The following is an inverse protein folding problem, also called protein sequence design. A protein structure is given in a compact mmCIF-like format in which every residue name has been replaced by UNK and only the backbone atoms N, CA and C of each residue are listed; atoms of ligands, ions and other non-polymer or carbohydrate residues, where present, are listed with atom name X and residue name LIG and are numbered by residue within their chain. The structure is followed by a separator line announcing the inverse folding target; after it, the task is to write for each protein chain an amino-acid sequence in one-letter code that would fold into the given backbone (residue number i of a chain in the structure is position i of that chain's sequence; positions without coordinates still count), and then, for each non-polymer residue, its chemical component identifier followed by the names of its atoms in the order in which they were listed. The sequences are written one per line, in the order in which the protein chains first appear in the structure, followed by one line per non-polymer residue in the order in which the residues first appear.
data_IF_575173813040
#
_entry.id   IF_575173813040
#
_cell.length_a   1.000
_cell.length_b   1.000
_cell.length_c   1.000
_cell.angle_alpha   90.00
_cell.angle_beta   90.00
_cell.angle_gamma   90.00
#
_symmetry.space_group_name_H-M   'P 1'
#
loop_
_entity.id
_entity.type
_entity.pdbx_description
1 polymer ?
#
# COMPACT_ATOMS: atom_id res chain seq x y z
N UNK A 1 12.75 14.04 26.46
CA UNK A 1 12.93 13.03 24.95
C UNK A 1 12.84 11.38 25.08
N UNK A 2 14.08 10.86 25.87
CA UNK A 2 14.30 9.16 25.63
C UNK A 2 12.82 8.04 25.63
N UNK A 3 11.63 8.75 26.86
CA UNK A 3 11.24 8.26 27.09
C UNK A 3 9.97 7.60 26.34
N UNK A 4 9.89 8.57 25.17
CA UNK A 4 8.86 8.62 23.74
C UNK A 4 9.33 7.25 22.87
N UNK A 5 10.20 7.04 22.91
CA UNK A 5 10.42 5.96 21.68
C UNK A 5 10.85 4.62 22.60
N UNK A 6 10.62 4.66 23.32
CA UNK A 6 10.61 3.10 24.59
C UNK A 6 9.38 2.69 24.19
N UNK A 7 7.86 3.31 24.03
CA UNK A 7 6.74 2.74 24.33
C UNK A 7 6.32 2.00 23.18
N UNK A 8 6.61 2.76 21.89
CA UNK A 8 6.39 1.37 20.21
C UNK A 8 7.17 -0.23 20.73
N UNK A 9 8.54 0.01 20.82
CA UNK A 9 9.24 -1.24 21.06
C UNK A 9 8.89 -1.94 22.29
N UNK A 10 8.40 -1.54 23.26
CA UNK A 10 7.21 -2.37 24.19
C UNK A 10 6.16 -3.09 24.17
N UNK A 11 5.37 -2.55 23.22
CA UNK A 11 4.41 -3.39 22.26
C UNK A 11 4.64 -4.03 21.07
N UNK A 12 6.06 -4.25 20.17
CA UNK A 12 6.50 -4.86 19.77
C UNK A 12 7.53 -5.96 20.39
N UNK A 13 7.68 -5.62 21.44
CA UNK A 13 8.38 -6.75 22.40
C UNK A 13 7.02 -8.06 22.73
N UNK A 14 5.93 -6.91 23.02
CA UNK A 14 4.35 -8.02 23.37
C UNK A 14 4.27 -8.41 22.48
N UNK A 15 4.36 -8.37 21.05
CA UNK A 15 3.97 -9.09 20.12
C UNK A 15 5.19 -10.43 20.09
N UNK A 16 6.43 -10.36 20.23
CA UNK A 16 7.50 -10.89 20.45
C UNK A 16 7.18 -12.20 21.70
N UNK A 17 6.90 -12.02 22.58
CA UNK A 17 6.49 -12.40 23.71
C UNK A 17 4.98 -13.73 23.30
N UNK A 18 4.15 -12.95 22.98
CA UNK A 18 3.09 -13.20 22.64
C UNK A 18 3.29 -14.55 21.47
N UNK A 19 3.91 -14.64 20.34
CA UNK A 19 4.57 -15.51 19.52
C UNK A 19 5.71 -16.97 20.47
N UNK A 20 6.18 -16.46 21.60
CA UNK A 20 7.18 -17.37 22.11
C UNK A 20 6.27 -18.31 23.18
N UNK A 21 4.80 -17.46 23.56
CA UNK A 21 4.26 -17.94 24.08
C UNK A 21 3.32 -18.97 23.65
N UNK A 22 3.09 -18.67 22.29
CA UNK A 22 2.59 -19.58 21.08
C UNK A 22 2.99 -20.62 21.18
N UNK A 23 4.19 -20.59 20.62
CA UNK A 23 5.20 -21.94 20.79
C UNK A 23 5.46 -22.94 21.57
N UNK A 24 5.24 -22.53 22.97
CA UNK A 24 5.05 -23.10 24.24
C UNK A 24 4.40 -24.20 24.43
N UNK A 25 3.14 -23.20 24.35
CA UNK A 25 1.40 -23.20 24.45
C UNK A 25 1.57 -25.17 23.25
N UNK A 26 2.10 -24.83 21.99
CA UNK A 26 2.10 -25.90 21.21
C UNK A 26 3.20 -27.15 21.34
N UNK A 27 4.05 -26.64 21.91
CA UNK A 27 4.95 -27.83 22.63
C UNK A 27 4.37 -28.47 23.50
N UNK A 28 3.39 -28.01 24.50
CA UNK A 28 2.81 -28.77 25.93
C UNK A 28 1.40 -29.33 25.14
N UNK A 29 0.80 -28.90 23.99
CA UNK A 29 0.04 -29.87 23.37
C UNK A 29 0.75 -30.86 22.56
N UNK A 30 1.96 -31.03 22.13
CA UNK A 30 2.55 -32.16 21.56
C UNK A 30 2.81 -33.27 22.26
N UNK A 31 3.01 -32.92 23.87
CA UNK A 31 2.95 -33.81 25.05
C UNK A 31 2.00 -34.51 25.80
N UNK A 32 0.95 -33.26 26.03
CA UNK A 32 -0.01 -33.28 26.90
C UNK A 32 -1.58 -34.20 26.14
N UNK A 33 -1.23 -33.59 24.39
CA UNK A 33 -2.38 -33.97 23.77
C UNK A 33 -4.01 -33.22 23.80
N UNK A 34 -3.45 -32.13 24.90
CA UNK A 34 -4.80 -31.51 24.99
C UNK A 34 -5.06 -30.14 24.38
N UNK A 35 -6.14 -30.35 23.44
CA UNK A 35 -6.57 -29.23 22.30
C UNK A 35 -6.49 -27.82 23.13
N UNK A 36 -7.24 -27.88 24.38
CA UNK A 36 -6.97 -26.41 24.96
C UNK A 36 -5.64 -25.61 25.05
N UNK A 37 -4.47 -26.33 25.48
CA UNK A 37 -3.33 -25.69 24.89
C UNK A 37 -2.65 -25.36 23.07
N UNK A 38 -3.32 -25.72 22.41
CA UNK A 38 -3.64 -25.66 21.14
C UNK A 38 -4.62 -24.59 20.95
N UNK A 39 -5.87 -24.18 21.27
CA UNK A 39 -6.95 -22.88 21.29
C UNK A 39 -5.87 -21.63 22.13
N UNK A 40 -5.03 -21.62 23.42
CA UNK A 40 -4.36 -21.08 23.79
C UNK A 40 -2.89 -20.58 23.33
N UNK A 41 -2.08 -21.36 22.04
CA UNK A 41 -1.69 -21.24 21.52
C UNK A 41 -2.23 -20.29 20.16
N UNK A 42 -3.55 -20.78 19.68
CA UNK A 42 -3.84 -19.68 18.49
C UNK A 42 -4.42 -18.33 19.12
N UNK A 43 -4.81 -18.21 20.67
CA UNK A 43 -5.30 -17.11 21.25
C UNK A 43 -4.19 -16.20 21.30
N UNK A 44 -3.02 -16.63 21.86
CA UNK A 44 -1.79 -15.85 21.63
C UNK A 44 -1.29 -15.11 20.49
N UNK A 45 -0.90 -15.92 19.47
CA UNK A 45 -0.71 -15.59 18.15
C UNK A 45 -2.25 -14.61 17.53
N UNK A 46 -3.48 -14.27 17.39
CA UNK A 46 -4.21 -13.25 17.62
C UNK A 46 -4.12 -11.34 18.59
N UNK A 47 -3.30 -12.29 19.86
CA UNK A 47 -2.91 -11.33 20.96
C UNK A 47 -1.64 -10.37 20.38
N UNK A 48 -1.00 -11.16 19.64
CA UNK A 48 0.32 -10.83 18.84
C UNK A 48 -0.14 -9.76 17.76
N UNK A 49 -1.62 -10.06 17.07
CA UNK A 49 -1.36 -9.13 15.74
C UNK A 49 -1.87 -7.73 16.41
N UNK A 50 -2.96 -7.66 17.89
CA UNK A 50 -3.33 -7.05 18.77
C UNK A 50 -2.16 -5.51 18.73
N UNK A 51 -1.16 -6.42 19.36
CA UNK A 51 0.30 -5.72 19.64
C UNK A 51 0.78 -4.49 18.82
N UNK A 52 0.67 -5.72 17.40
CA UNK A 52 1.18 -5.28 16.53
C UNK A 52 0.41 -3.98 15.54
N UNK A 53 -0.92 -4.36 15.82
CA UNK A 53 -1.73 -3.29 15.37
C UNK A 53 -1.39 -1.84 15.97
N UNK A 54 -1.06 -1.89 17.67
CA UNK A 54 -0.59 -0.94 18.81
C UNK A 54 0.41 -0.51 18.53
N UNK A 55 1.63 -0.84 17.99
CA UNK A 55 3.23 -0.24 18.33
C UNK A 55 3.25 0.52 16.50
N UNK A 56 2.34 -0.04 15.56
CA UNK A 56 2.39 0.62 14.20
C UNK A 56 1.56 1.90 14.48
N UNK A 57 0.43 1.87 15.32
CA UNK A 57 -0.22 2.97 15.36
C UNK A 57 0.17 3.99 15.95
N UNK A 58 1.28 4.13 17.40
CA UNK A 58 2.22 4.41 18.45
C UNK A 58 3.50 5.37 17.84
N UNK A 59 3.42 4.52 16.96
CA UNK A 59 4.65 4.55 16.37
C UNK A 59 4.53 6.12 15.44
N UNK A 60 3.39 5.96 14.47
CA UNK A 60 2.59 7.05 13.37
C UNK A 60 2.54 8.39 14.55
N UNK A 61 1.70 7.37 15.63
CA UNK A 61 1.17 9.25 16.68
C UNK A 61 2.15 9.62 17.22
N UNK A 62 3.72 8.99 17.51
CA UNK A 62 4.62 9.75 18.14
C UNK A 62 5.20 10.68 17.34
N UNK A 63 5.55 10.09 15.88
CA UNK A 63 6.20 10.67 15.01
C UNK A 63 8.24 10.34 14.90
N UNK A 64 8.00 9.40 15.90
CA UNK A 64 9.32 8.22 15.77
C UNK A 64 9.14 6.88 15.58
N UNK A 65 9.56 7.19 14.44
CA UNK A 65 10.13 5.18 13.68
C UNK A 65 11.53 5.36 13.91
N UNK A 66 11.98 4.76 14.74
CA UNK A 66 13.55 4.52 14.58
C UNK A 66 13.67 3.30 13.73
N UNK A 67 15.64 3.13 13.19
CA UNK A 67 15.40 1.85 12.23
C UNK A 67 15.55 0.81 13.06
N UNK A 68 15.77 0.66 14.73
CA UNK A 68 15.85 -0.42 15.52
C UNK A 68 14.58 -0.84 15.56
N UNK A 69 13.62 0.09 15.82
CA UNK A 69 12.69 -0.56 15.94
C UNK A 69 11.92 -1.09 15.05
N UNK A 70 11.93 -0.70 13.34
CA UNK A 70 11.42 -1.40 12.44
C UNK A 70 12.41 -2.91 12.15
N UNK A 71 13.45 -3.01 12.65
CA UNK A 71 14.22 -4.16 12.17
C UNK A 71 13.44 -5.06 13.89
N UNK A 72 13.68 -4.74 15.11
CA UNK A 72 12.92 -5.38 15.94
C UNK A 72 11.44 -6.18 15.56
N UNK A 73 10.65 -5.26 14.93
CA UNK A 73 9.13 -5.07 14.69
C UNK A 73 9.52 -6.64 13.63
N UNK A 74 9.81 -6.57 12.35
CA UNK A 74 10.56 -7.89 11.58
C UNK A 74 10.98 -9.00 12.29
N UNK A 75 11.73 -8.65 13.12
CA UNK A 75 12.11 -9.66 13.96
C UNK A 75 11.06 -10.64 15.00
N UNK A 76 10.15 -9.68 16.09
CA UNK A 76 9.04 -9.93 16.38
C UNK A 76 7.72 -11.01 16.01
N UNK A 77 7.51 -10.10 14.40
CA UNK A 77 6.61 -10.91 13.02
C UNK A 77 7.46 -11.89 12.60
N UNK A 78 8.44 -12.20 12.28
CA UNK A 78 8.53 -13.73 12.49
C UNK A 78 8.20 -14.28 13.16
N UNK A 79 9.00 -14.28 14.81
CA UNK A 79 8.43 -15.21 15.62
C UNK A 79 6.91 -15.39 15.57
N UNK A 80 6.27 -14.46 15.54
CA UNK A 80 4.76 -14.57 15.87
C UNK A 80 3.84 -15.07 14.66
N UNK A 81 4.14 -14.34 13.94
CA UNK A 81 3.49 -14.79 12.35
C UNK A 81 3.92 -15.72 11.31
N UNK A 82 5.16 -15.84 11.61
CA UNK A 82 6.00 -16.84 10.72
C UNK A 82 6.51 -18.17 10.85
N UNK A 83 7.42 -18.31 12.69
CA UNK A 83 7.38 -19.61 13.14
C UNK A 83 6.51 -20.23 14.00
N UNK A 84 5.48 -19.06 14.66
CA UNK A 84 4.19 -20.02 15.95
C UNK A 84 3.98 -20.93 14.90
N UNK A 85 2.52 -19.94 14.18
CA UNK A 85 2.16 -20.88 12.77
C UNK A 85 2.26 -21.92 12.15
N UNK A 86 3.63 -21.69 12.01
CA UNK A 86 4.47 -23.03 10.88
C UNK A 86 4.61 -24.15 12.12
N UNK A 87 5.16 -24.10 12.92
CA UNK A 87 5.33 -25.21 14.13
C UNK A 87 4.08 -25.65 14.77
N UNK A 88 3.11 -24.55 14.56
CA UNK A 88 1.96 -25.35 15.06
C UNK A 88 1.73 -26.77 14.05
N UNK A 89 1.34 -26.14 12.72
CA UNK A 89 0.92 -27.40 11.63
C UNK A 89 1.50 -28.03 11.85
N UNK A 90 3.16 -28.25 12.25
CA UNK A 90 3.76 -29.19 11.53
C UNK A 90 4.17 -30.10 12.95
N UNK A 91 3.60 -29.67 14.18
CA UNK A 91 3.17 -30.51 15.46
C UNK A 91 1.85 -31.37 15.44
N UNK A 92 0.67 -30.50 15.12
CA UNK A 92 -0.14 -30.89 14.72
C UNK A 92 -0.49 -32.39 13.96
N UNK A 93 1.19 -32.44 12.63
CA UNK A 93 0.87 -33.79 12.13
C UNK A 93 2.05 -34.46 12.46
N UNK A 94 2.95 -34.09 13.24
CA UNK A 94 3.84 -34.68 13.83
C UNK A 94 3.64 -36.08 14.50
N UNK A 95 2.64 -35.75 15.52
CA UNK A 95 1.91 -36.50 16.24
C UNK A 95 1.45 -38.10 15.50
N UNK A 96 1.26 -37.63 13.92
CA UNK A 96 0.14 -38.33 13.61
C UNK A 96 2.00 -39.59 12.24
N UNK A 97 2.75 -38.95 13.06
CA UNK A 97 4.10 -39.71 11.92
C UNK A 97 4.04 -41.00 12.05
N UNK A 98 3.49 -41.84 13.24
CA UNK A 98 3.15 -43.38 12.91
C UNK A 98 2.39 -44.00 12.59
N UNK A 99 1.33 -42.77 11.92
CA UNK A 99 0.47 -43.40 11.20
C UNK A 99 0.47 -43.13 9.75
N UNK A 100 1.01 -42.41 9.39
CA UNK A 100 1.57 -40.88 8.03
C UNK A 100 2.91 -40.76 7.90
N UNK A 101 3.67 -41.43 8.02
CA UNK A 101 4.99 -41.39 8.08
C UNK A 101 5.36 -40.10 6.46
N UNK A 102 4.90 -40.33 5.38
CA UNK A 102 4.97 -39.19 4.43
C UNK A 102 4.30 -38.01 4.43
N UNK A 103 3.12 -38.27 5.12
CA UNK A 103 2.15 -36.92 5.35
C UNK A 103 2.54 -35.79 6.04
N UNK A 104 3.48 -36.51 7.63
CA UNK A 104 3.66 -35.71 8.37
C UNK A 104 5.41 -35.27 7.85
N UNK A 105 6.70 -35.85 6.72
CA UNK A 105 7.35 -34.97 6.29
C UNK A 105 7.01 -34.06 5.51
N UNK A 106 5.69 -34.40 4.54
CA UNK A 106 5.74 -33.18 3.55
C UNK A 106 4.74 -32.00 4.58
N UNK A 107 4.26 -32.27 5.09
CA UNK A 107 3.96 -30.94 6.42
C UNK A 107 4.83 -30.41 7.22
N UNK A 108 6.31 -31.09 7.14
CA UNK A 108 7.29 -30.80 7.27
C UNK A 108 8.03 -29.38 6.53
N UNK A 109 8.10 -30.22 5.37
CA UNK A 109 8.38 -29.18 4.44
C UNK A 109 7.74 -27.74 4.38
N UNK A 110 6.61 -27.99 4.03
CA UNK A 110 5.00 -27.12 4.04
C UNK A 110 5.51 -26.26 5.10
N UNK A 111 5.62 -26.37 5.72
CA UNK A 111 6.00 -25.65 7.35
C UNK A 111 7.07 -24.49 6.98
N UNK A 112 8.38 -25.42 7.15
CA UNK A 112 9.47 -24.39 6.43
C UNK A 112 8.96 -23.30 5.37
N UNK A 113 8.47 -24.16 4.07
CA UNK A 113 8.16 -23.18 2.99
C UNK A 113 7.08 -21.99 3.63
N UNK A 114 6.48 -21.92 4.34
CA UNK A 114 5.23 -21.05 4.99
C UNK A 114 6.42 -20.05 5.95
N UNK A 115 7.28 -20.95 7.06
CA UNK A 115 8.12 -19.96 8.06
C UNK A 115 9.04 -19.13 6.67
N UNK A 116 9.54 -19.76 5.85
CA UNK A 116 10.76 -18.85 4.77
C UNK A 116 10.67 -17.72 4.37
N UNK A 117 9.03 -18.55 3.60
CA UNK A 117 8.64 -17.21 3.21
C UNK A 117 7.56 -15.84 3.79
N UNK A 118 7.87 -16.28 5.18
CA UNK A 118 7.16 -14.78 6.16
C UNK A 118 8.13 -14.11 6.15
N UNK A 119 9.69 -14.74 6.65
CA UNK A 119 11.00 -14.12 6.80
C UNK A 119 11.14 -13.41 5.38
N UNK A 120 11.25 -14.27 4.20
CA UNK A 120 11.26 -13.27 2.95
C UNK A 120 10.67 -12.14 2.29
N UNK A 121 9.60 -12.69 3.23
CA UNK A 121 8.34 -11.25 2.75
C UNK A 121 9.12 -9.82 3.93
N UNK A 122 9.04 -9.98 5.33
CA UNK A 122 9.53 -9.16 6.07
C UNK A 122 10.95 -8.88 6.02
N UNK A 123 12.10 -9.25 5.22
CA UNK A 123 13.49 -8.69 4.46
C UNK A 123 12.74 -7.75 3.42
N UNK A 124 12.52 -8.39 2.55
CA UNK A 124 11.72 -7.53 1.20
C UNK A 124 11.17 -6.35 1.48
N UNK A 125 10.46 -6.22 2.61
CA UNK A 125 9.38 -5.09 3.14
C UNK A 125 10.62 -3.79 3.80
N UNK A 126 11.60 -4.48 4.31
CA UNK A 126 12.48 -3.61 5.42
C UNK A 126 13.62 -2.83 3.85
N UNK A 127 13.62 -4.10 3.07
CA UNK A 127 14.82 -3.47 2.25
C UNK A 127 13.96 -2.50 0.62
N UNK A 128 12.76 -2.53 0.80
CA UNK A 128 11.43 -1.80 -0.16
C UNK A 128 11.28 -0.26 0.48
N UNK A 129 10.78 -0.43 1.99
CA UNK A 129 10.85 1.00 2.72
C UNK A 129 11.85 1.49 3.17
N UNK A 130 13.33 1.13 3.05
CA UNK A 130 14.64 1.99 2.84
C UNK A 130 14.55 2.56 1.81
N UNK A 131 14.31 2.61 1.06
CA UNK A 131 14.90 3.45 -0.58
C UNK A 131 13.34 4.46 -0.01
N UNK A 132 12.16 4.53 -0.06
CA UNK A 132 11.15 5.14 0.00
C UNK A 132 10.45 5.51 1.19
N UNK A 133 10.42 6.82 2.01
CA UNK A 133 9.79 7.18 2.48
C UNK A 133 8.50 8.19 2.14
N UNK A 134 7.62 7.42 1.77
CA UNK A 134 6.49 7.56 1.08
C UNK A 134 5.52 6.09 1.37
N UNK A 135 4.23 6.35 2.18
CA UNK A 135 3.60 5.41 2.48
C UNK A 135 2.83 4.88 1.34
N UNK A 136 3.03 3.44 0.98
CA UNK A 136 2.36 2.47 0.24
C UNK A 136 0.74 2.38 0.50
N UNK A 137 -0.06 2.71 -0.42
CA UNK A 137 -1.52 2.00 0.59
C UNK A 137 -1.70 0.96 -0.36
N UNK A 138 -1.03 -0.22 -0.85
CA UNK A 138 -1.37 -1.30 -1.60
C UNK A 138 0.00 -2.78 -0.67
N UNK A 139 -0.34 -3.27 -0.04
CA UNK A 139 0.62 -4.27 -0.25
C UNK A 139 1.09 -5.23 -0.81
N UNK A 140 1.83 -5.81 -2.01
CA UNK A 140 2.27 -6.66 -2.89
C UNK A 140 2.44 -7.67 -2.07
N UNK A 141 1.50 -8.81 -1.64
CA UNK A 141 1.40 -10.13 -1.46
C UNK A 141 0.28 -9.91 0.33
N UNK A 142 -0.06 -10.56 0.95
CA UNK A 142 -0.67 -11.54 1.86
C UNK A 142 0.41 -10.94 3.22
N UNK A 143 -0.16 -9.48 3.92
CA UNK A 143 0.71 -9.58 5.21
C UNK A 143 0.56 -10.56 6.21
N UNK A 144 2.04 -10.89 6.67
CA UNK A 144 2.17 -11.87 8.02
C UNK A 144 1.51 -12.01 8.91
N UNK A 145 0.71 -10.95 9.40
CA UNK A 145 -0.58 -11.37 10.85
C UNK A 145 -1.77 -11.87 9.94
N UNK A 146 -1.93 -11.65 8.42
CA UNK A 146 -3.15 -11.91 7.99
C UNK A 146 -3.15 -13.09 7.84
N UNK A 147 -1.84 -13.90 7.33
CA UNK A 147 -1.20 -14.89 7.10
C UNK A 147 -1.42 -16.10 8.04
N UNK A 148 -1.19 -15.55 8.69
CA UNK A 148 -0.81 -16.38 10.56
C UNK A 148 -2.18 -16.20 10.88
N UNK A 149 -3.02 -15.51 11.17
CA UNK A 149 -4.13 -15.61 11.13
C UNK A 149 -5.56 -17.00 10.55
N UNK A 150 -5.45 -16.87 9.30
CA UNK A 150 -5.44 -17.57 8.27
C UNK A 150 -5.30 -18.57 8.50
N UNK A 151 -4.36 -19.32 9.18
CA UNK A 151 -3.79 -20.14 9.86
C UNK A 151 -4.39 -21.18 11.09
N UNK A 152 -4.50 -20.10 11.92
CA UNK A 152 -4.54 -20.08 13.01
C UNK A 152 -6.22 -20.40 13.57
N UNK A 153 -6.71 -19.64 12.81
CA UNK A 153 -8.41 -19.91 12.66
C UNK A 153 -8.92 -20.42 12.29
N UNK A 154 -8.43 -21.81 11.16
CA UNK A 154 -8.86 -23.16 10.85
C UNK A 154 -8.31 -24.11 12.15
N UNK A 155 -7.09 -23.91 12.45
CA UNK A 155 -6.96 -24.54 14.00
C UNK A 155 -7.80 -24.84 14.82
N UNK A 156 -7.99 -23.62 15.64
CA UNK A 156 -9.72 -23.28 16.44
C UNK A 156 -11.03 -23.78 15.94
N UNK A 157 -10.94 -24.04 14.51
CA UNK A 157 -12.38 -23.97 14.01
C UNK A 157 -12.30 -25.47 14.04
N UNK A 158 -11.17 -25.86 14.04
CA UNK A 158 -10.73 -27.38 14.34
C UNK A 158 -10.77 -28.02 15.32
N UNK A 159 -10.17 -27.40 16.65
CA UNK A 159 -10.26 -27.72 17.44
C UNK A 159 -11.62 -27.70 18.43
N UNK A 160 -12.39 -26.44 17.61
CA UNK A 160 -14.30 -26.68 18.23
C UNK A 160 -14.93 -27.25 17.94
N UNK A 161 -14.80 -27.81 16.11
CA UNK A 161 -15.49 -28.88 15.77
C UNK A 161 -14.96 -30.43 16.37
N UNK A 162 -14.36 -30.61 16.67
CA UNK A 162 -13.70 -32.04 17.36
C UNK A 162 -14.15 -31.86 18.73
N UNK A 163 -14.63 -30.31 19.48
CA UNK A 163 -15.13 -30.47 20.88
C UNK A 163 -16.51 -30.73 21.53
N UNK A 164 -16.49 -31.11 20.23
CA UNK A 164 -18.48 -31.24 20.46
C UNK A 164 -19.76 -30.37 21.07
N UNK A 165 -20.57 -31.25 21.52
CA UNK A 165 -21.79 -30.09 21.84
C UNK A 165 -21.57 -28.87 22.71
N UNK A 166 -21.83 -27.50 21.81
CA UNK A 166 -22.49 -26.90 22.88
C UNK A 166 -23.69 -26.16 21.95
N UNK A 167 -24.41 -25.37 22.17
CA UNK A 167 -25.29 -24.68 21.84
C UNK A 167 -25.56 -24.39 20.08
N UNK A 168 -24.33 -23.69 19.98
CA UNK A 168 -24.58 -23.33 18.79
C UNK A 168 -23.78 -24.33 17.28
N UNK A 169 -23.56 -25.58 18.23
CA UNK A 169 -23.12 -26.64 17.35
C UNK A 169 -24.52 -27.27 17.36
N UNK A 170 -24.68 -28.11 18.27
CA UNK A 170 -26.19 -28.61 18.29
C UNK A 170 -27.13 -27.61 17.32
N UNK A 171 -27.28 -26.49 17.20
CA UNK A 171 -27.89 -25.67 16.07
C UNK A 171 -27.34 -26.14 14.76
N UNK A 172 -26.38 -25.63 14.81
CA UNK A 172 -25.71 -26.02 13.21
C UNK A 172 -25.76 -27.74 12.56
N UNK A 173 -25.79 -28.44 13.81
CA UNK A 173 -26.16 -30.08 13.50
C UNK A 173 -27.31 -30.52 13.28
N UNK A 174 -28.31 -29.93 13.47
CA UNK A 174 -29.54 -29.97 12.98
C UNK A 174 -30.36 -28.86 11.86
N UNK A 175 -29.36 -28.60 11.27
CA UNK A 175 -29.65 -28.33 10.02
C UNK A 175 -28.53 -29.15 8.86
N UNK A 176 -26.96 -28.80 9.29
CA UNK A 176 -26.06 -29.52 8.21
C UNK A 176 -25.88 -31.38 8.61
N UNK A 177 -26.54 -31.35 9.59
CA UNK A 177 -26.46 -32.72 10.63
C UNK A 177 -24.95 -33.10 11.26
N UNK A 178 -24.83 -33.55 12.24
CA UNK A 178 -23.94 -33.70 12.79
C UNK A 178 -22.53 -34.59 12.21
N UNK A 179 -23.16 -35.89 11.46
CA UNK A 179 -21.83 -36.07 10.85
C UNK A 179 -20.75 -35.37 9.71
N UNK A 180 -21.64 -34.67 9.05
CA UNK A 180 -21.59 -33.77 8.08
C UNK A 180 -20.11 -32.73 8.87
N UNK A 181 -20.60 -31.98 9.91
CA UNK A 181 -20.13 -31.33 10.66
C UNK A 181 -18.36 -31.62 10.95
N UNK A 182 -18.59 -33.46 11.77
CA UNK A 182 -17.11 -34.16 11.68
C UNK A 182 -16.60 -34.25 11.22
N UNK A 183 -17.09 -34.75 9.72
CA UNK A 183 -16.69 -34.35 8.42
C UNK A 183 -15.40 -33.48 7.79
N UNK A 184 -16.30 -32.43 8.31
CA UNK A 184 -15.77 -31.12 8.19
C UNK A 184 -14.59 -30.76 9.08
N UNK A 185 -14.57 -30.89 10.58
CA UNK A 185 -13.76 -31.24 11.06
C UNK A 185 -12.32 -32.38 10.89
N UNK A 186 -12.45 -33.21 10.57
CA UNK A 186 -11.62 -34.54 10.47
C UNK A 186 -10.69 -33.95 8.85
N UNK A 187 -11.56 -33.01 7.99
CA UNK A 187 -11.44 -32.59 6.29
C UNK A 187 -10.22 -31.05 6.96
N UNK A 188 -10.02 -30.50 7.30
CA UNK A 188 -9.46 -29.40 8.32
C UNK A 188 -8.20 -29.74 8.68
N UNK A 189 -7.74 -30.81 8.83
CA UNK A 189 -6.19 -31.79 9.03
C UNK A 189 -6.35 -32.25 8.26
N UNK A 190 -6.64 -32.65 6.90
CA UNK A 190 -5.80 -32.63 5.64
C UNK A 190 -5.60 -31.37 5.08
N UNK A 191 -6.69 -30.29 5.07
CA UNK A 191 -6.49 -29.48 4.14
C UNK A 191 -5.43 -28.45 4.71
N UNK A 192 -5.53 -28.40 6.11
CA UNK A 192 -4.40 -27.21 6.63
C UNK A 192 -2.76 -27.16 6.12
N UNK A 193 -1.99 -28.56 5.79
CA UNK A 193 -1.10 -27.95 5.38
C UNK A 193 -0.77 -27.94 3.86
N UNK A 194 -1.80 -28.01 3.12
CA UNK A 194 -1.50 -27.65 1.27
C UNK A 194 -2.03 -25.99 1.54
N UNK A 195 -2.83 -25.67 2.77
CA UNK A 195 -3.41 -24.29 3.14
C UNK A 195 -2.03 -23.52 3.33
N UNK A 196 -1.22 -24.00 4.63
CA UNK A 196 0.09 -23.03 4.44
C UNK A 196 0.75 -22.76 3.25
N UNK A 197 0.89 -23.97 2.35
CA UNK A 197 1.79 -23.72 1.17
C UNK A 197 1.29 -22.79 0.27
N UNK A 198 -0.15 -22.58 0.20
CA UNK A 198 -0.85 -21.71 -0.57
C UNK A 198 -0.56 -20.25 -0.33
N UNK A 199 -0.84 -20.21 1.37
CA UNK A 199 -0.58 -18.88 2.19
C UNK A 199 1.25 -18.33 1.94
N UNK A 200 2.02 -19.09 2.16
CA UNK A 200 3.82 -18.94 1.72
C UNK A 200 3.99 -18.41 0.27
N UNK A 201 3.27 -18.72 -0.70
CA UNK A 201 2.94 -18.63 -2.03
C UNK A 201 2.60 -17.12 -2.24
N UNK A 202 0.85 -16.62 -1.82
CA UNK A 202 0.42 -15.42 -1.50
C UNK A 202 1.35 -14.56 -0.58
N UNK A 203 2.14 -14.68 0.21
CA UNK A 203 3.08 -13.72 0.81
C UNK A 203 3.88 -13.73 -0.09
N UNK A 204 4.43 -14.18 -0.55
CA UNK A 204 5.71 -13.70 -1.78
C UNK A 204 5.32 -13.32 -3.08
N UNK A 205 4.14 -13.82 -3.26
CA UNK A 205 3.71 -13.39 -5.02
C UNK A 205 3.67 -11.56 -4.87
N UNK A 206 4.20 -11.28 -5.93
CA UNK A 206 4.19 -9.87 -6.37
C UNK A 206 2.94 -9.59 -6.98
N UNK A 207 2.47 -10.47 -7.61
CA UNK A 207 1.24 -10.35 -8.62
C UNK A 207 0.18 -10.35 -8.16
N UNK A 208 -0.39 -10.75 -6.63
CA UNK A 208 -1.69 -10.60 -5.94
C UNK A 208 -1.34 -9.40 -4.93
N UNK A 209 -2.56 -8.71 -5.27
CA UNK A 209 -2.58 -7.17 -3.65
C UNK A 209 -3.59 -7.08 -3.40
N UNK A 210 -3.24 -6.64 -1.92
CA UNK A 210 -3.97 -6.83 -0.92
C UNK A 210 -4.84 -5.71 -0.31
N UNK A 211 -5.83 -5.36 0.26
CA UNK A 211 -6.12 -3.75 0.71
C UNK A 211 -5.90 -3.66 2.30
N UNK A 212 -5.55 -2.87 2.69
CA UNK A 212 -5.41 -2.17 4.02
C UNK A 212 -7.08 -2.30 4.72
N UNK A 213 -6.98 -3.01 5.65
CA UNK A 213 -8.27 -3.53 6.43
C UNK A 213 -8.42 -2.03 6.99
N UNK A 214 -7.78 -1.96 7.90
CA UNK A 214 -7.85 -0.78 8.97
C UNK A 214 -8.17 0.88 8.06
N UNK A 215 -7.71 1.01 6.41
CA UNK A 215 -8.45 2.26 6.12
C UNK A 215 -9.54 1.66 5.69
N UNK A 216 -10.15 0.97 5.07
CA UNK A 216 -11.56 0.09 4.63
C UNK A 216 -12.58 0.90 6.03
N UNK A 217 -11.94 0.68 6.94
CA UNK A 217 -13.06 0.78 8.40
C UNK A 217 -12.92 2.35 8.81
N UNK A 218 -11.86 2.81 8.48
CA UNK A 218 -11.41 4.51 9.29
C UNK A 218 -11.28 5.26 7.90
N UNK A 219 -11.22 4.92 6.84
CA UNK A 219 -11.61 6.59 5.51
C UNK A 219 -13.41 6.66 5.68
N UNK A 220 -13.59 7.91 6.26
CA UNK A 220 -14.80 8.77 5.52
C UNK A 220 -15.62 9.30 6.83
N UNK A 221 -15.97 10.04 6.86
CA UNK A 221 -17.22 11.02 7.52
C UNK A 221 -18.60 9.77 7.78
N UNK A 222 -18.21 8.71 8.39
CA UNK A 222 -19.34 8.33 8.78
C UNK A 222 -20.17 8.54 9.89
N UNK A 223 -21.64 8.21 9.52
CA UNK A 223 -22.71 8.30 10.36
C UNK A 223 -23.12 7.58 11.22
N UNK A 224 -23.26 8.08 12.33
CA UNK A 224 -23.75 7.44 13.77
C UNK A 224 -23.59 5.86 13.90
N UNK A 225 -25.10 5.80 12.75
CA UNK A 225 -25.42 4.15 12.29
C UNK A 225 -24.39 2.98 11.93
N UNK A 226 -23.49 3.68 11.66
CA UNK A 226 -22.19 3.13 11.41
C UNK A 226 -21.66 2.44 12.47
N UNK A 227 -21.01 3.34 13.72
CA UNK A 227 -20.79 3.10 14.76
C UNK A 227 -21.40 2.22 15.37
N UNK A 228 -22.51 1.63 15.58
CA UNK A 228 -23.77 0.71 15.89
C UNK A 228 -23.71 -0.62 15.34
N UNK A 229 -23.37 -0.37 13.97
CA UNK A 229 -22.35 -1.47 13.24
C UNK A 229 -21.68 -2.37 13.88
N UNK A 230 -20.79 -1.33 14.20
CA UNK A 230 -19.41 -1.49 14.38
C UNK A 230 -19.39 -2.31 15.66
N UNK A 231 -20.14 -1.48 16.18
CA UNK A 231 -20.46 -2.30 18.25
C UNK A 231 -21.41 -3.81 17.99
N UNK A 232 -22.45 -3.67 17.59
CA UNK A 232 -23.15 -4.98 17.05
C UNK A 232 -22.62 -5.91 16.14
N UNK A 233 -21.81 -5.55 15.65
CA UNK A 233 -21.54 -6.53 14.78
C UNK A 233 -19.76 -7.27 15.50
N UNK A 234 -19.11 -6.05 16.45
CA UNK A 234 -18.05 -6.67 17.04
C UNK A 234 -18.87 -7.42 18.05
N UNK A 235 -20.18 -7.44 18.75
CA UNK A 235 -20.55 -8.01 19.89
C UNK A 235 -21.07 -9.56 19.17
N UNK A 236 -21.59 -9.74 18.23
CA UNK A 236 -21.72 -10.23 17.75
C UNK A 236 -20.62 -11.70 17.09
N UNK A 237 -19.79 -10.88 16.67
CA UNK A 237 -18.31 -11.21 16.32
C UNK A 237 -17.61 -12.18 17.83
N UNK A 238 -17.80 -11.53 18.73
CA UNK A 238 -17.67 -11.82 19.84
C UNK A 238 -18.10 -12.78 20.42
N UNK A 239 -19.50 -13.05 20.72
CA UNK A 239 -20.34 -14.12 20.94
C UNK A 239 -20.35 -15.53 20.14
N UNK A 240 -19.85 -15.47 18.64
CA UNK A 240 -19.64 -16.54 17.82
C UNK A 240 -18.41 -16.71 17.24
N UNK A 241 -17.38 -15.93 18.11
CA UNK A 241 -15.63 -15.91 17.81
C UNK A 241 -15.01 -17.48 17.28
N UNK A 242 -15.46 -18.53 17.59
CA UNK A 242 -15.01 -20.14 17.08
C UNK A 242 -15.33 -19.91 15.72
N UNK A 243 -16.41 -19.60 15.13
CA UNK A 243 -16.69 -19.19 13.63
C UNK A 243 -16.92 -18.02 12.84
N UNK A 244 -16.37 -17.02 13.79
CA UNK A 244 -16.56 -15.46 13.00
C UNK A 244 -15.41 -15.35 12.75
N UNK A 245 -14.13 -15.68 13.47
CA UNK A 245 -12.66 -15.07 13.20
C UNK A 245 -12.30 -15.86 12.24
N UNK A 246 -12.19 -17.58 11.59
CA UNK A 246 -12.06 -18.03 10.54
C UNK A 246 -12.97 -17.71 9.21
N UNK A 247 -14.25 -17.91 9.67
CA UNK A 247 -14.73 -16.63 8.55
C UNK A 247 -14.20 -15.39 8.33
N UNK A 248 -13.80 -14.37 9.10
CA UNK A 248 -13.04 -13.16 8.47
C UNK A 248 -12.01 -13.38 7.95
N UNK A 249 -11.22 -14.53 8.63
CA UNK A 249 -10.07 -14.69 7.75
C UNK A 249 -9.58 -15.33 6.32
N UNK A 250 -10.77 -16.29 6.40
CA UNK A 250 -11.25 -16.95 5.25
C UNK A 250 -11.77 -16.19 4.04
N UNK A 251 -12.62 -15.30 4.03
CA UNK A 251 -13.08 -13.95 3.49
C UNK A 251 -12.00 -12.91 2.94
N UNK A 252 -10.93 -12.74 3.89
CA UNK A 252 -10.19 -11.94 3.77
C UNK A 252 -9.00 -12.34 2.62
N UNK A 253 -8.66 -13.58 3.17
CA UNK A 253 -7.89 -14.77 1.83
C UNK A 253 -8.10 -14.45 0.95
N UNK A 254 -9.30 -14.67 0.34
CA UNK A 254 -9.89 -14.80 -0.98
C UNK A 254 -10.58 -13.64 -1.81
N UNK A 255 -10.39 -12.39 -0.54
CA UNK A 255 -10.66 -11.12 -1.00
C UNK A 255 -9.63 -10.19 -2.10
N UNK A 256 -8.44 -11.46 -2.08
CA UNK A 256 -7.12 -10.30 -2.99
C UNK A 256 -7.34 -11.28 -4.50
N UNK A 257 -7.49 -12.54 -4.19
CA UNK A 257 -7.81 -13.28 -5.54
C UNK A 257 -9.01 -13.05 -6.27
N UNK A 258 -10.06 -12.68 -5.01
CA UNK A 258 -11.54 -12.50 -5.71
C UNK A 258 -11.64 -11.17 -6.44
N UNK A 259 -10.98 -10.19 -5.76
CA UNK A 259 -10.47 -8.77 -6.33
C UNK A 259 -9.99 -8.90 -7.61
N UNK A 260 -8.73 -9.52 -7.55
CA UNK A 260 -7.89 -9.81 -8.39
C UNK A 260 -8.95 -10.48 -10.22
N UNK A 261 -9.45 -11.36 -9.53
CA UNK A 261 -10.31 -12.02 -10.74
C UNK A 261 -11.26 -11.40 -11.06
N UNK A 262 -12.13 -10.89 -10.13
CA UNK A 262 -13.26 -9.84 -10.25
C UNK A 262 -12.95 -8.91 -11.60
N UNK A 263 -11.65 -8.20 -10.96
CA UNK A 263 -11.14 -7.25 -12.13
C UNK A 263 -10.61 -7.77 -13.40
N UNK A 264 -10.37 -9.37 -13.57
CA UNK A 264 -10.01 -9.56 -14.36
C UNK A 264 -11.10 -10.41 -15.22
N UNK A 265 -12.40 -10.55 -14.58
CA UNK A 265 -13.87 -10.64 -15.56
C UNK A 265 -14.34 -9.37 -15.61
N UNK A 266 -14.43 -8.72 -14.59
CA UNK A 266 -14.68 -7.07 -15.15
C UNK A 266 -14.09 -6.21 -15.80
N UNK A 267 -12.90 -6.19 -16.08
CA UNK A 267 -11.84 -5.52 -16.18
C UNK A 267 -11.64 -4.39 -15.43
N UNK A 268 -11.44 -4.65 -14.42
CA UNK A 268 -11.50 -3.67 -13.33
C UNK A 268 -10.03 -4.15 -12.57
N UNK A 269 -9.46 -5.06 -12.68
CA UNK A 269 -8.41 -5.75 -11.20
C UNK A 269 -7.39 -6.69 -12.01
N UNK A 270 -6.46 -5.59 -11.68
CA UNK A 270 -4.90 -5.49 -12.10
C UNK A 270 -5.00 -4.44 -13.09
N UNK A 271 -4.87 -3.00 -12.95
CA UNK A 271 -5.22 -2.05 -13.62
C UNK A 271 -6.87 -1.85 -14.16
N UNK A 272 -6.81 -0.76 -14.29
CA UNK A 272 -7.28 0.20 -15.19
C UNK A 272 -7.01 -0.07 -16.16
N UNK A 273 -6.29 -1.35 -17.33
CA UNK A 273 -6.55 -1.08 -18.56
C UNK A 273 -7.15 -0.53 -19.25
N UNK A 274 -7.39 0.45 -19.93
CA UNK A 274 -8.04 1.51 -20.48
C UNK A 274 -8.66 0.85 -21.74
N UNK A 275 -10.00 0.67 -21.99
CA UNK A 275 -10.50 0.29 -23.70
C UNK A 275 -9.61 -0.12 -24.77
N UNK A 276 -9.35 -1.36 -24.84
CA UNK A 276 -8.66 -1.26 -26.03
C UNK A 276 -9.29 -1.11 -27.03
N UNK A 277 -9.35 0.17 -27.75
CA UNK A 277 -9.73 0.48 -28.97
C UNK A 277 -9.05 -0.34 -29.79
N UNK A 278 -9.80 -0.48 -31.01
CA UNK A 278 -9.54 -1.61 -31.89
C UNK A 278 -7.91 -0.65 -32.28
N UNK A 279 -7.00 -1.53 -32.94
CA UNK A 279 -5.89 -0.87 -33.86
C UNK A 279 -4.99 0.21 -33.66
N UNK A 280 -4.21 0.14 -32.67
CA UNK A 280 -3.27 1.19 -32.67
C UNK A 280 -2.04 0.97 -31.72
N UNK A 281 -0.89 1.24 -32.16
CA UNK A 281 0.43 1.31 -31.08
C UNK A 281 -0.05 2.44 -30.83
N UNK A 282 0.20 2.13 -28.91
CA UNK A 282 -0.08 3.30 -27.93
C UNK A 282 0.61 3.14 -26.66
N UNK A 283 1.87 3.78 -26.64
CA UNK A 283 3.05 3.91 -25.08
C UNK A 283 1.73 5.25 -25.15
N UNK A 284 1.27 5.90 -24.07
CA UNK A 284 0.08 6.94 -23.51
C UNK A 284 1.21 8.01 -23.58
N UNK A 285 1.10 9.20 -24.33
CA UNK A 285 1.87 10.55 -24.50
C UNK A 285 1.42 11.65 -22.93
N UNK A 286 2.75 11.18 -22.25
CA UNK A 286 2.88 11.65 -20.67
C UNK A 286 3.38 13.28 -21.15
N UNK A 287 2.92 14.45 -19.86
CA UNK A 287 3.68 15.76 -20.20
C UNK A 287 4.03 15.60 -18.89
N UNK A 288 5.57 16.49 -18.98
CA UNK A 288 6.37 16.63 -17.69
C UNK A 288 6.57 17.80 -17.81
N UNK A 289 6.26 18.36 -16.71
CA UNK A 289 7.25 20.07 -16.68
C UNK A 289 8.31 20.36 -15.59
N UNK A 290 9.30 20.93 -16.16
CA UNK A 290 10.26 20.94 -15.41
C UNK A 290 10.79 22.42 -14.66
N UNK A 291 11.11 22.57 -14.02
CA UNK A 291 11.51 24.04 -13.31
C UNK A 291 12.83 24.04 -12.72
N UNK A 292 13.67 25.14 -12.35
CA UNK A 292 15.04 25.45 -11.76
C UNK A 292 15.19 26.86 -11.74
N UNK A 293 15.86 26.96 -10.61
CA UNK A 293 16.04 28.67 -10.21
C UNK A 293 17.63 28.89 -9.49
N UNK A 294 18.08 28.04 -9.05
CA UNK A 294 19.12 27.76 -8.40
C UNK A 294 20.35 27.84 -9.31
N UNK A 295 21.62 28.09 -9.42
CA UNK A 295 22.51 27.32 -10.09
C UNK A 295 22.97 27.42 -11.23
N UNK A 296 23.68 27.08 -11.76
CA UNK A 296 23.37 27.10 -13.37
C UNK A 296 22.37 26.08 -13.87
N UNK A 297 21.27 26.95 -14.10
CA UNK A 297 19.69 25.91 -14.41
C UNK A 297 19.54 25.67 -15.92
N UNK A 298 20.22 26.05 -16.84
CA UNK A 298 20.37 25.32 -17.84
C UNK A 298 21.18 23.87 -18.00
N UNK A 299 22.19 24.09 -17.31
CA UNK A 299 22.90 22.47 -16.29
C UNK A 299 21.61 21.55 -15.89
N UNK A 300 21.44 21.93 -14.49
CA UNK A 300 20.50 21.32 -14.07
C UNK A 300 19.11 20.89 -15.06
N UNK A 301 18.58 21.87 -15.75
CA UNK A 301 17.06 20.88 -16.88
C UNK A 301 18.22 19.95 -18.11
N UNK A 302 19.34 20.11 -18.45
CA UNK A 302 20.09 19.45 -19.33
C UNK A 302 20.23 18.13 -19.04
N UNK A 303 20.60 18.29 -17.39
CA UNK A 303 20.86 17.09 -16.61
C UNK A 303 19.86 16.00 -16.52
N UNK A 304 18.70 16.88 -15.97
CA UNK A 304 17.11 15.98 -15.71
C UNK A 304 17.15 14.88 -17.10
N UNK A 305 16.99 15.96 -18.52
CA UNK A 305 16.41 15.66 -19.47
C UNK A 305 17.03 14.69 -20.18
N UNK A 306 18.47 14.43 -19.70
CA UNK A 306 19.47 13.31 -20.10
C UNK A 306 19.61 11.99 -18.84
N UNK A 307 19.12 12.39 -17.92
CA UNK A 307 18.63 11.01 -16.98
C UNK A 307 17.38 10.60 -17.15
N UNK A 308 16.37 11.29 -17.46
CA UNK A 308 14.74 10.78 -18.16
C UNK A 308 15.08 9.77 -19.81
N UNK A 309 15.75 10.53 -20.63
CA UNK A 309 15.89 10.09 -21.94
C UNK A 309 16.89 8.52 -21.37
N UNK A 310 17.63 8.37 -20.22
CA UNK A 310 18.18 7.02 -20.22
C UNK A 310 17.56 6.03 -19.70
N UNK A 311 16.31 6.74 -18.98
CA UNK A 311 15.67 4.99 -18.84
C UNK A 311 14.66 4.10 -20.41
N UNK A 312 15.22 3.36 -19.93
CA UNK A 312 14.32 1.91 -20.99
C UNK A 312 13.26 2.11 -21.29
N UNK A 313 12.19 2.50 -20.59
CA UNK A 313 10.71 2.21 -20.01
C UNK A 313 10.23 3.75 -20.65
N UNK A 314 11.19 4.87 -20.76
CA UNK A 314 10.43 6.10 -21.10
C UNK A 314 11.51 6.49 -22.67
N UNK A 315 10.67 7.22 -23.79
CA UNK A 315 10.86 7.23 -24.88
C UNK A 315 10.65 9.00 -24.97
N UNK A 316 11.28 9.72 -25.10
CA UNK A 316 10.95 11.21 -24.79
C UNK A 316 10.98 11.50 -26.43
N UNK A 317 9.99 12.06 -26.96
CA UNK A 317 9.54 12.38 -28.08
C UNK A 317 9.49 14.16 -28.15
N UNK A 318 9.34 15.13 -27.59
CA UNK A 318 9.68 16.30 -27.78
C UNK A 318 9.87 17.28 -26.68
N UNK A 319 10.65 18.07 -26.51
CA UNK A 319 10.65 19.21 -25.55
C UNK A 319 10.38 20.81 -25.65
N UNK A 320 9.75 21.51 -24.96
CA UNK A 320 9.44 22.92 -25.10
C UNK A 320 10.78 23.69 -25.22
N UNK A 321 10.77 25.16 -25.83
CA UNK A 321 11.98 25.94 -25.29
C UNK A 321 11.56 25.86 -23.96
N UNK A 322 12.68 26.58 -23.52
CA UNK A 322 13.05 27.06 -21.83
C UNK A 322 12.25 28.50 -21.57
N UNK A 323 11.29 28.88 -20.89
CA UNK A 323 11.12 30.06 -20.82
C UNK A 323 11.41 30.47 -19.06
N UNK A 324 12.00 31.55 -19.44
CA UNK A 324 11.97 32.86 -18.11
C UNK A 324 10.78 33.13 -17.52
N UNK A 325 10.60 32.46 -15.81
CA UNK A 325 9.82 33.10 -15.49
C UNK A 325 9.84 33.53 -14.31
N UNK A 326 8.96 34.62 -13.93
CA UNK A 326 9.34 35.11 -12.34
C UNK A 326 8.73 34.13 -11.08
N UNK A 327 8.76 34.06 -10.12
CA UNK A 327 8.77 32.84 -8.82
C UNK A 327 7.21 33.27 -7.98
N UNK A 328 6.47 32.32 -8.47
CA UNK A 328 5.09 32.10 -7.93
C UNK A 328 4.89 31.93 -6.49
N UNK A 329 4.81 32.97 -5.44
CA UNK A 329 4.59 32.14 -3.83
C UNK A 329 5.88 32.10 -3.22
N UNK A 330 6.76 33.19 -2.87
CA UNK A 330 7.91 32.81 -2.09
C UNK A 330 8.53 33.96 -1.85
N UNK A 331 9.72 34.22 -1.02
CA UNK A 331 10.55 35.37 -0.10
C UNK A 331 10.93 36.25 -1.15
N UNK A 332 10.71 37.51 -1.14
CA UNK A 332 11.19 38.44 -1.92
C UNK A 332 12.46 38.55 -2.20
N UNK A 333 12.97 38.84 -3.25
CA UNK A 333 14.37 38.52 -4.05
C UNK A 333 14.78 36.48 -4.39
N UNK A 334 13.61 36.28 -4.61
CA UNK A 334 14.14 34.70 -5.73
C UNK A 334 14.42 35.15 -6.88
N UNK A 335 15.84 34.48 -7.00
CA UNK A 335 15.93 34.68 -8.60
C UNK A 335 14.71 33.83 -9.38
N UNK A 336 14.57 34.38 -10.73
CA UNK A 336 14.16 34.25 -12.09
C UNK A 336 13.92 32.16 -12.11
N UNK A 337 13.15 31.57 -12.72
CA UNK A 337 13.13 30.08 -13.09
C UNK A 337 13.33 30.15 -14.55
N UNK A 338 13.69 28.87 -14.81
CA UNK A 338 13.62 28.47 -16.22
C UNK A 338 12.44 27.26 -16.21
N UNK A 339 11.63 27.46 -16.81
CA UNK A 339 10.44 26.36 -16.78
C UNK A 339 10.31 25.72 -18.28
N UNK A 340 9.90 24.34 -18.45
CA UNK A 340 9.79 23.78 -19.64
C UNK A 340 8.90 22.41 -19.58
N UNK A 341 8.71 21.95 -20.78
CA UNK A 341 7.85 20.87 -20.75
C UNK A 341 8.63 19.54 -21.87
N UNK A 342 8.43 18.81 -21.17
CA UNK A 342 8.59 17.79 -21.84
C UNK A 342 7.03 16.42 -22.45
N UNK A 343 7.05 16.05 -23.61
CA UNK A 343 6.35 14.90 -23.99
C UNK A 343 7.06 13.80 -24.18
N UNK A 344 6.51 12.93 -23.71
CA UNK A 344 7.28 11.43 -23.26
C UNK A 344 6.35 10.36 -23.76
N UNK A 345 6.89 9.18 -24.03
CA UNK A 345 5.67 8.10 -24.13
C UNK A 345 6.54 7.20 -23.12
N UNK A 346 6.17 6.35 -21.97
CA UNK A 346 6.18 5.59 -21.09
C UNK A 346 5.42 4.08 -20.94
N UNK A 347 5.97 3.36 -20.27
CA UNK A 347 5.45 2.04 -20.33
C UNK A 347 5.04 1.87 -18.81
N UNK A 348 5.75 2.88 -17.80
CA UNK A 348 5.99 2.98 -16.40
C UNK A 348 4.54 3.58 -15.73
N UNK A 349 3.96 3.01 -14.75
CA UNK A 349 2.55 3.74 -14.56
C UNK A 349 2.75 5.14 -13.67
N UNK A 350 1.37 5.67 -13.39
CA UNK A 350 1.62 7.25 -12.94
C UNK A 350 2.69 7.36 -11.67
N UNK A 351 2.80 6.38 -10.98
CA UNK A 351 3.74 6.30 -9.58
C UNK A 351 4.75 6.03 -10.08
N UNK A 352 5.43 4.87 -10.38
CA UNK A 352 6.66 4.56 -10.55
C UNK A 352 7.20 5.74 -11.52
N UNK A 353 6.68 6.34 -12.39
CA UNK A 353 6.91 7.83 -13.26
C UNK A 353 7.60 8.69 -12.29
N UNK A 354 6.54 9.11 -11.34
CA UNK A 354 6.33 9.71 -10.28
C UNK A 354 7.80 10.03 -8.89
N UNK A 355 8.14 8.19 -8.61
CA UNK A 355 9.48 7.89 -7.87
C UNK A 355 10.45 8.23 -8.91
N UNK A 356 10.82 7.44 -10.70
CA UNK A 356 11.90 8.34 -10.82
C UNK A 356 12.45 9.05 -11.29
N UNK A 357 10.76 10.25 -11.12
CA UNK A 357 11.47 11.82 -11.67
C UNK A 357 12.00 12.24 -9.97
N UNK A 358 11.20 12.10 -9.12
CA UNK A 358 12.20 12.45 -7.88
C UNK A 358 13.85 11.92 -7.39
N UNK A 359 13.83 10.38 -8.09
CA UNK A 359 15.23 10.11 -8.13
C UNK A 359 16.19 11.25 -8.80
N UNK A 360 15.65 11.22 -10.37
CA UNK A 360 16.03 12.36 -11.01
C UNK A 360 16.58 13.59 -10.55
N UNK A 361 15.66 14.42 -10.08
CA UNK A 361 15.50 15.15 -8.85
C UNK A 361 16.90 15.18 -7.83
N UNK A 362 16.75 14.12 -6.76
CA UNK A 362 17.82 14.04 -6.27
C UNK A 362 18.83 13.88 -6.60
N UNK A 363 19.39 13.51 -8.11
CA UNK A 363 20.71 12.78 -8.29
C UNK A 363 21.18 14.39 -9.40
N UNK A 364 20.44 15.50 -9.40
CA UNK A 364 20.94 16.46 -10.37
C UNK A 364 20.99 17.51 -8.98
N UNK A 365 20.84 17.24 -7.68
CA UNK A 365 21.70 17.63 -6.70
C UNK A 365 20.12 18.23 -6.12
N UNK A 366 19.20 17.95 -6.16
CA UNK A 366 18.11 18.51 -4.88
C UNK A 366 18.51 17.59 -3.22
N UNK A 367 18.58 19.23 -2.54
CA UNK A 367 18.63 19.04 -1.33
C UNK A 367 17.33 19.09 -0.68
N UNK A 368 16.76 18.34 0.20
CA UNK A 368 15.57 18.87 0.83
C UNK A 368 15.49 19.85 1.71
N UNK A 369 15.21 21.09 1.38
CA UNK A 369 15.15 22.23 2.02
C UNK A 369 13.68 22.94 2.42
N UNK A 370 13.22 23.57 2.89
CA UNK A 370 12.32 24.25 3.46
C UNK A 370 11.12 24.48 2.51
N UNK A 371 10.12 24.21 3.18
CA UNK A 371 8.81 24.00 2.09
C UNK A 371 8.68 25.74 1.98
N UNK A 372 8.51 25.79 0.17
CA UNK A 372 9.20 26.97 -0.73
C UNK A 372 10.15 27.38 -1.22
N UNK A 373 11.16 26.54 -0.15
CA UNK A 373 12.30 27.36 -0.73
C UNK A 373 13.11 27.07 -2.28
N UNK A 374 14.19 27.87 -2.02
CA UNK A 374 14.97 27.79 -3.76
C UNK A 374 15.35 26.26 -4.16
N UNK A 375 14.93 25.92 -5.43
CA UNK A 375 15.12 23.94 -6.16
C UNK A 375 15.38 24.03 -7.20
N UNK A 376 17.22 23.52 -6.99
CA UNK A 376 17.94 23.17 -8.41
C UNK A 376 17.15 22.66 -9.49
N UNK A 377 16.05 21.92 -8.99
CA UNK A 377 15.46 21.19 -9.87
C UNK A 377 13.84 20.62 -9.66
N UNK A 378 12.55 21.07 -10.44
CA UNK A 378 11.69 20.29 -9.88
C UNK A 378 11.24 19.83 -11.07
N UNK A 379 10.71 18.36 -10.56
CA UNK A 379 10.37 17.75 -12.31
C UNK A 379 8.34 17.13 -11.69
N UNK A 380 7.01 17.73 -12.39
CA UNK A 380 5.90 17.43 -12.17
C UNK A 380 5.11 17.22 -13.37
N UNK A 381 4.63 15.78 -12.99
CA UNK A 381 3.56 15.55 -14.07
C UNK A 381 2.30 16.12 -14.15
N UNK A 382 2.56 16.32 -14.94
CA UNK A 382 1.25 17.88 -15.38
C UNK A 382 0.36 16.52 -16.35
N UNK A 383 0.65 15.42 -17.36
CA UNK A 383 -1.02 14.99 -18.14
C UNK A 383 -0.38 13.47 -17.96
N UNK A 384 -1.00 12.34 -18.37
CA UNK A 384 -0.33 11.27 -18.16
C UNK A 384 -1.73 10.53 -19.01
N UNK A 385 -1.35 10.84 -20.59
CA UNK A 385 -2.38 10.38 -21.41
C UNK A 385 -4.27 10.85 -20.85
N UNK A 386 -5.08 10.19 -21.44
CA UNK A 386 -6.30 10.89 -20.69
C UNK A 386 -6.85 10.81 -19.03
N UNK A 387 -5.64 10.43 -18.37
CA UNK A 387 -5.96 9.40 -17.12
C UNK A 387 -6.48 10.62 -16.09
N UNK A 388 -7.20 10.46 -15.42
CA UNK A 388 -7.68 11.30 -13.83
C UNK A 388 -6.94 10.51 -12.70
N UNK A 389 -6.08 10.79 -12.12
CA UNK A 389 -5.85 10.09 -10.52
C UNK A 389 -5.71 10.88 -9.44
N UNK A 390 -6.70 10.55 -8.64
CA UNK A 390 -6.39 11.07 -7.10
C UNK A 390 -5.85 10.45 -6.42
N UNK A 391 -4.25 10.26 -5.70
CA UNK A 391 -3.85 9.79 -4.80
C UNK A 391 -3.11 10.53 -3.89
N UNK A 392 -3.08 10.16 -2.38
CA UNK A 392 -2.36 10.85 -1.82
C UNK A 392 -1.44 11.40 -1.52
N UNK A 393 -0.51 10.97 -3.16
CA UNK A 393 0.57 11.16 -3.28
C UNK A 393 0.66 12.06 -4.83
N UNK A 394 -0.07 12.03 -5.30
CA UNK A 394 -0.01 12.41 -6.51
C UNK A 394 -1.88 12.72 -7.06
N UNK A 395 -1.49 13.71 -7.53
CA UNK A 395 -2.71 14.24 -8.58
C UNK A 395 -2.41 14.72 -9.80
N UNK A 396 -3.05 13.78 -10.74
CA UNK A 396 -3.43 14.09 -12.88
C UNK A 396 -4.44 14.00 -12.81
N UNK A 397 -5.15 15.06 -13.73
CA UNK A 397 -3.98 16.31 -14.03
C UNK A 397 -3.60 17.17 -13.10
N UNK A 398 -2.18 17.45 -13.16
CA UNK A 398 -1.88 18.13 -11.97
C UNK A 398 -2.70 19.52 -11.30
N UNK A 399 -3.37 19.79 -10.84
CA UNK A 399 -4.75 20.65 -10.09
C UNK A 399 -4.47 21.98 -10.29
N UNK A 400 -3.11 22.47 -9.81
CA UNK A 400 -3.40 24.06 -10.67
C UNK A 400 -2.39 24.27 -11.92
N UNK A 401 -2.29 23.50 -12.84
CA UNK A 401 -1.62 22.86 -14.29
C UNK A 401 -2.77 24.58 -14.88
N UNK A 402 -3.86 24.48 -15.34
CA UNK A 402 -4.58 25.67 -15.94
C UNK A 402 -4.43 26.77 -15.29
N UNK A 403 -3.61 26.81 -13.96
CA UNK A 403 -3.92 28.28 -13.63
C UNK A 403 -2.34 28.87 -13.85
N UNK A 404 -1.22 28.22 -13.99
CA UNK A 404 0.30 28.52 -14.17
C UNK A 404 0.65 28.91 -15.91
N UNK A 405 0.69 30.02 -16.04
CA UNK A 405 1.93 30.55 -16.87
C UNK A 405 2.72 29.38 -17.55
N UNK A 406 3.56 29.43 -16.79
CA UNK A 406 5.00 28.81 -17.27
C UNK A 406 4.94 27.35 -17.25
N UNK A 407 3.27 26.49 -16.75
CA UNK A 407 3.26 25.31 -17.15
C UNK A 407 2.61 25.34 -18.81
N UNK A 408 1.38 26.12 -19.18
CA UNK A 408 0.64 25.96 -19.99
C UNK A 408 1.04 26.46 -21.42
N UNK A 409 2.08 27.84 -20.83
CA UNK A 409 3.02 28.46 -22.77
C UNK A 409 3.91 26.83 -23.12
N UNK A 410 4.82 26.49 -22.40
CA UNK A 410 5.45 25.53 -22.92
C UNK A 410 4.61 24.57 -23.41
N UNK A 411 3.86 24.29 -23.04
CA UNK A 411 2.68 22.77 -23.48
C UNK A 411 2.03 23.24 -24.24
N UNK A 412 1.65 24.58 -24.93
CA UNK A 412 0.83 25.22 -25.88
C UNK A 412 2.41 25.24 -27.48
N UNK A 413 3.19 25.07 -26.71
CA UNK A 413 3.83 25.19 -27.57
C UNK A 413 4.43 24.07 -28.31
N UNK A 414 4.50 22.86 -27.68
CA UNK A 414 4.37 21.45 -28.45
C UNK A 414 3.53 20.52 -28.45
N UNK A 415 2.08 21.01 -27.91
CA UNK A 415 1.05 20.20 -27.40
C UNK A 415 -0.10 21.00 -27.58
N UNK A 416 -0.82 21.81 -28.61
CA UNK A 416 -1.84 23.23 -28.15
C UNK A 416 -3.52 22.12 -28.33
N UNK A 417 -3.20 20.94 -28.90
CA UNK A 417 -4.65 20.58 -29.14
C UNK A 417 -5.03 19.17 -28.18
N UNK A 418 -3.89 19.09 -27.07
CA UNK A 418 -4.18 18.34 -25.94
C UNK A 418 -5.66 18.61 -25.45
N UNK A 419 -6.22 17.65 -25.39
CA UNK A 419 -7.35 17.65 -24.08
C UNK A 419 -7.39 17.82 -22.71
N UNK A 420 -7.61 18.41 -21.75
CA UNK A 420 -7.25 18.34 -20.15
C UNK A 420 -8.53 17.62 -19.91
N UNK A 421 -7.91 16.40 -19.16
CA UNK A 421 -9.02 15.68 -19.07
C UNK A 421 -10.48 15.69 -18.33
N UNK A 422 -10.59 16.66 -17.16
CA UNK A 422 -11.27 16.83 -15.89
C UNK A 422 -12.13 18.53 -17.06
N UNK A 423 -11.12 18.91 -17.62
CA UNK A 423 -11.79 20.51 -18.04
C UNK A 423 -12.21 20.57 -19.65
N UNK A 424 -11.98 19.29 -20.48
CA UNK A 424 -12.30 19.05 -21.44
C UNK A 424 -12.09 20.14 -22.35
N UNK A 425 -10.71 20.57 -22.17
CA UNK A 425 -10.37 22.33 -22.96
C UNK A 425 -9.40 21.86 -23.50
N UNK A 426 -8.73 22.32 -24.84
CA UNK A 426 -7.36 22.20 -25.20
C UNK A 426 -6.74 22.79 -24.56
N UNK A 427 -5.07 22.67 -24.26
CA UNK A 427 -4.36 23.79 -23.85
C UNK A 427 -4.22 24.81 -24.14
N UNK A 428 -4.19 24.87 -25.79
CA UNK A 428 -4.94 25.69 -26.54
C UNK A 428 -5.65 27.06 -25.75
N UNK A 429 -6.84 26.39 -25.86
CA UNK A 429 -8.15 27.38 -24.74
C UNK A 429 -8.01 27.60 -23.49
N UNK A 430 -7.26 26.77 -23.11
CA UNK A 430 -6.91 26.86 -21.33
C UNK A 430 -5.92 28.34 -21.17
N UNK A 431 -4.83 27.98 -22.34
CA UNK A 431 -4.03 28.87 -22.26
C UNK A 431 -4.46 30.61 -22.49
N UNK A 432 -5.16 31.13 -23.69
CA UNK A 432 -6.51 31.80 -24.16
C UNK A 432 -7.00 32.46 -22.78
N UNK A 433 -6.94 31.73 -22.31
CA UNK A 433 -7.85 31.96 -20.78
C UNK A 433 -7.34 32.60 -20.05
N UNK A 434 -6.07 32.07 -19.95
CA UNK A 434 -5.22 32.35 -18.57
C UNK A 434 -4.79 33.59 -19.24
N UNK A 435 -4.01 34.08 -20.62
CA UNK A 435 -4.07 35.64 -20.78
C UNK A 435 -4.96 36.43 -20.50
N UNK A 436 -6.10 36.13 -21.18
CA UNK A 436 -7.29 37.27 -21.39
C UNK A 436 -7.39 37.54 -19.79
N UNK A 437 -7.41 36.49 -18.89
CA UNK A 437 -7.02 37.03 -17.30
C UNK A 437 -6.03 37.52 -16.74
N UNK A 438 -5.40 37.40 -17.07
CA UNK A 438 -3.91 38.09 -17.20
C UNK A 438 -3.93 39.68 -17.22
N UNK A 439 -4.52 39.88 -18.40
CA UNK A 439 -4.77 41.14 -18.97
C UNK A 439 -5.96 42.14 -18.45
N UNK A 440 -7.04 41.41 -18.22
CA UNK A 440 -8.02 41.98 -16.89
C UNK A 440 -7.37 42.26 -15.58
N UNK A 441 -6.38 41.47 -14.99
CA UNK A 441 -5.98 41.69 -13.87
C UNK A 441 -5.03 42.98 -14.24
N UNK A 442 -3.97 43.39 -15.07
CA UNK A 442 -3.36 44.17 -15.16
C UNK A 442 -3.85 45.54 -15.66
N UNK A 443 -4.78 45.38 -16.56
CA UNK A 443 -5.82 46.64 -16.76
C UNK A 443 -6.60 46.93 -15.67
N UNK A 444 -6.89 46.35 -14.50
CA UNK A 444 -7.70 46.81 -13.62
C UNK A 444 -6.55 47.52 -12.44
N UNK A 445 -5.37 46.79 -11.99
CA UNK A 445 -4.23 47.59 -11.57
C UNK A 445 -4.05 48.37 -11.64
N UNK A 446 -3.50 48.59 -13.57
CA UNK A 446 -2.96 50.17 -14.14
C UNK A 446 -4.63 51.02 -13.27
N UNK A 447 -6.04 50.81 -13.67
CA UNK A 447 -6.93 51.62 -12.97
C UNK A 447 -6.63 52.07 -12.05
N UNK A 448 -6.45 51.48 -10.66
CA UNK A 448 -6.39 51.37 -9.66
C UNK A 448 -4.89 52.37 -9.03
N UNK A 449 -3.94 52.33 -9.91
CA UNK A 449 -2.49 53.03 -9.47
C UNK A 449 -2.60 54.56 -9.88
N UNK A 450 -3.51 54.68 -10.48
CA UNK A 450 -3.48 56.45 -10.93
C UNK A 450 -3.77 57.24 -9.97
N UNK A 451 -4.40 57.06 -8.59
CA UNK A 451 -5.10 57.83 -7.94
C UNK A 451 -4.11 58.17 -6.58
N UNK A 452 -2.51 57.95 -6.36
CA UNK A 452 -1.83 58.10 -5.32
C UNK A 452 -0.40 58.81 -5.60
N UNK A 453 -0.39 59.79 -6.37
CA UNK A 453 0.97 60.45 -6.76
C UNK A 453 0.42 61.93 -6.49
N UNK A 454 -1.15 62.51 -5.85
CA UNK A 454 -1.14 63.71 -5.81
C UNK A 454 -1.57 64.12 -4.73
N UNK A 455 -1.12 64.33 -3.38
CA UNK A 455 -2.11 64.58 -1.96
C UNK A 455 -0.39 65.15 -0.85
#
# INVERSE_FOLDING_TARGET
MRKMAIVPSLFTLGNAICGFAAIVHVGHYATSSDEGFLVMACWFVLLAMVFDAFDGKIARMTGYTSEFGGELDSLSDAVSFGIAPAFMVAVMHSRHMNTHPLWAKITWFFAICYASAAILRLARFNVENISDEAHHMEFKGLPSPAAAGAVVSLVMLQSWLKRGPGEIYEFLASYFGAESLAAIGSSIWKILPIWTVVIAYMMVSSRIRYPHLVNWVIKGRRTFDYFAYLIFGGIALALVYNISIPLLFVVYFFAGPVMTLYGWITGTGGLRVYKKDEEGDFSEKTYVGLGSNIGNRVMNLRSAIKRIKRHEDINLLRRSSFYKTKPVGGSPGQRDYLNGVLEITTDLSPIELLEYLQQVEIDVGRVRSTRWGPRKIDLDIVLYGGRIVEDDKLVIPHPRMHEREFVLRPMNEIAPDVIHPERRKTIQELFEELETQQEKVAASSAANGGDREEA
#
